data_IF_890079463691
#
_entry.id   IF_890079463691
#
_cell.length_a   1.000
_cell.length_b   1.000
_cell.length_c   1.000
_cell.angle_alpha   90.00
_cell.angle_beta   90.00
_cell.angle_gamma   90.00
#
_symmetry.space_group_name_H-M   'P 1'
#
loop_
_entity.id
_entity.type
_entity.pdbx_description
1 polymer ?
#
# COMPACT_ATOMS: atom_id res chain seq x y z
N UNK A 1 12.98 -9.18 62.90
CA UNK A 1 11.91 -9.04 62.72
C UNK A 1 12.51 -8.75 60.94
N UNK A 2 11.65 -10.02 60.15
CA UNK A 2 12.05 -10.46 58.68
C UNK A 2 11.06 -9.45 58.14
N UNK A 3 11.68 -8.98 57.22
CA UNK A 3 11.10 -8.19 55.77
C UNK A 3 10.97 -9.32 54.50
N UNK A 4 10.31 -9.31 53.93
CA UNK A 4 10.18 -10.62 53.04
C UNK A 4 10.51 -9.56 51.55
N UNK A 5 11.07 -10.29 50.72
CA UNK A 5 11.02 -10.47 49.16
C UNK A 5 9.94 -9.56 48.90
N UNK A 6 10.54 -8.75 48.04
CA UNK A 6 10.06 -8.36 46.30
C UNK A 6 11.46 -8.12 45.34
N UNK A 7 11.36 -9.11 44.84
CA UNK A 7 12.32 -8.70 43.37
C UNK A 7 11.19 -8.33 42.59
N UNK A 8 11.21 -6.96 42.19
CA UNK A 8 10.05 -6.62 41.42
C UNK A 8 10.97 -6.26 39.78
N UNK A 9 10.06 -7.45 39.34
CA UNK A 9 11.07 -7.50 38.15
C UNK A 9 10.44 -6.51 36.98
N UNK A 10 11.83 -6.89 36.31
CA UNK A 10 12.58 -5.68 35.18
C UNK A 10 11.74 -6.14 33.99
N UNK A 11 10.26 -5.68 33.96
CA UNK A 11 9.73 -5.69 32.68
C UNK A 11 9.07 -4.74 32.08
N UNK A 12 10.18 -3.68 31.33
CA UNK A 12 9.84 -2.73 30.42
C UNK A 12 11.42 -2.90 29.51
N UNK A 13 10.63 -3.64 28.21
CA UNK A 13 11.30 -3.71 27.38
C UNK A 13 11.10 -4.21 26.19
N UNK A 14 9.86 -4.71 25.45
CA UNK A 14 9.02 -4.75 24.18
C UNK A 14 8.27 -3.54 23.55
N UNK A 15 9.00 -2.44 23.11
CA UNK A 15 8.34 -1.87 22.32
C UNK A 15 9.32 -2.28 20.47
N UNK A 16 8.84 -3.42 20.69
CA UNK A 16 8.65 -3.87 18.48
C UNK A 16 8.25 -2.41 18.07
N UNK A 17 8.79 -1.56 17.19
CA UNK A 17 9.04 -0.40 16.54
C UNK A 17 8.27 -0.84 15.17
N UNK A 18 6.91 -1.27 15.03
CA UNK A 18 6.89 -1.41 13.72
C UNK A 18 7.36 -0.10 13.00
N UNK A 19 8.06 -0.33 12.45
CA UNK A 19 8.38 0.63 11.38
C UNK A 19 7.49 0.90 10.71
N UNK A 20 7.30 2.00 9.97
CA UNK A 20 6.39 2.27 9.01
C UNK A 20 6.80 1.86 7.85
N UNK A 21 6.31 0.79 7.12
CA UNK A 21 6.81 0.01 5.95
C UNK A 21 6.60 1.92 4.77
N UNK A 22 8.25 1.47 4.04
CA UNK A 22 7.79 2.43 2.91
C UNK A 22 6.60 2.71 1.93
N UNK A 23 6.54 3.50 1.23
CA UNK A 23 5.35 3.32 0.16
C UNK A 23 5.28 2.25 -0.86
N UNK A 24 4.85 0.88 -1.04
CA UNK A 24 4.11 -0.07 -1.47
C UNK A 24 5.14 -0.93 -1.07
N UNK A 25 5.12 -1.18 0.67
CA UNK A 25 6.33 -2.39 1.05
C UNK A 25 7.58 -2.26 0.96
N UNK A 26 8.19 -0.92 0.68
CA UNK A 26 9.16 -0.68 -0.25
C UNK A 26 9.81 -1.06 -2.22
N UNK A 27 8.54 -1.53 -2.61
CA UNK A 27 8.34 -1.41 -4.13
C UNK A 27 8.81 -0.29 -4.49
N UNK A 28 9.06 0.36 -5.60
CA UNK A 28 9.12 1.43 -6.67
C UNK A 28 7.59 2.03 -6.55
N UNK A 29 7.61 3.17 -6.40
CA UNK A 29 6.55 4.20 -6.78
C UNK A 29 6.49 4.38 -7.94
N UNK A 30 5.95 3.84 -9.07
CA UNK A 30 6.06 3.96 -10.87
C UNK A 30 5.60 5.42 -10.79
N UNK A 31 6.25 6.43 -12.00
CA UNK A 31 5.77 8.06 -12.58
C UNK A 31 5.42 7.13 -13.68
N UNK A 32 4.14 7.26 -14.18
CA UNK A 32 3.54 7.66 -15.68
C UNK A 32 2.44 6.40 -15.60
N UNK A 33 2.02 6.21 -16.76
CA UNK A 33 0.83 5.68 -17.44
C UNK A 33 0.42 4.16 -16.77
N UNK A 34 2.00 3.81 -16.36
CA UNK A 34 1.93 2.07 -16.55
C UNK A 34 2.81 1.60 -15.38
N UNK A 35 2.85 1.25 -14.75
CA UNK A 35 3.21 0.09 -13.45
C UNK A 35 4.31 -0.68 -13.70
N UNK A 36 5.29 -0.81 -13.14
CA UNK A 36 6.76 -2.24 -13.31
C UNK A 36 6.27 -3.10 -13.33
N UNK A 37 6.42 -3.86 -14.24
CA UNK A 37 6.32 -5.62 -14.86
C UNK A 37 6.93 -5.93 -13.58
N UNK A 38 5.98 -7.21 -13.24
CA UNK A 38 6.35 -8.05 -12.14
C UNK A 38 6.91 -7.52 -10.94
N UNK A 39 7.04 -6.26 -10.87
CA UNK A 39 7.48 -5.78 -9.41
C UNK A 39 6.03 -4.73 -8.91
N UNK A 40 5.49 -4.16 -9.37
CA UNK A 40 4.36 -3.40 -9.04
C UNK A 40 3.16 -4.56 -8.71
N UNK A 41 2.47 -4.33 -7.93
CA UNK A 41 1.13 -5.22 -7.12
C UNK A 41 0.47 -4.32 -7.43
N UNK A 42 -0.94 -5.01 -7.24
CA UNK A 42 -2.06 -4.46 -7.34
C UNK A 42 -2.39 -3.90 -5.75
N UNK A 43 -2.95 -2.79 -6.24
CA UNK A 43 -3.04 -1.67 -5.28
C UNK A 43 -2.15 -0.17 -4.68
N UNK A 44 -0.60 -1.08 -5.52
CA UNK A 44 0.08 0.08 -5.20
C UNK A 44 0.29 1.67 -5.72
N UNK A 45 1.02 2.78 -4.55
CA UNK A 45 0.81 3.75 -4.75
C UNK A 45 1.51 3.61 -6.47
N UNK A 46 1.13 4.56 -7.23
CA UNK A 46 1.53 5.15 -8.15
C UNK A 46 1.65 7.19 -8.82
N UNK A 47 2.51 7.58 -9.21
CA UNK A 47 2.09 8.62 -9.80
C UNK A 47 1.90 8.50 -11.59
N UNK A 48 0.70 9.70 -11.61
CA UNK A 48 0.66 10.07 -13.60
C UNK A 48 0.33 11.27 -12.94
N UNK A 49 0.60 12.10 -14.20
CA UNK A 49 0.29 13.53 -14.62
C UNK A 49 0.11 14.52 -13.29
N UNK A 50 1.34 13.94 -12.27
CA UNK A 50 1.54 14.92 -11.41
C UNK A 50 0.28 14.22 -10.06
N UNK A 51 -0.48 13.53 -10.20
CA UNK A 51 -1.30 12.94 -9.26
C UNK A 51 -1.09 11.95 -8.84
N UNK A 52 -1.38 11.20 -7.32
CA UNK A 52 -1.10 10.41 -7.30
C UNK A 52 -2.45 9.02 -7.35
N UNK A 53 -2.26 8.19 -7.35
CA UNK A 53 -2.43 7.00 -8.18
C UNK A 53 -2.94 5.06 -7.33
N UNK A 54 -3.50 4.46 -8.10
CA UNK A 54 -3.14 3.15 -7.63
C UNK A 54 -2.96 2.19 -9.16
N UNK A 55 -1.84 1.02 -8.93
CA UNK A 55 -1.95 -0.44 -9.73
C UNK A 55 -3.25 -0.51 -10.07
N UNK A 56 -3.89 -1.00 -10.84
CA UNK A 56 -5.04 -1.69 -11.09
C UNK A 56 -5.23 -2.26 -12.57
N UNK A 57 -5.54 -3.67 -12.49
CA UNK A 57 -6.03 -4.18 -13.40
C UNK A 57 -6.79 -3.51 -14.07
N UNK A 58 -6.47 -2.82 -15.43
CA UNK A 58 -7.15 -2.09 -16.49
C UNK A 58 -6.43 -1.92 -18.25
N UNK A 59 -7.27 -1.90 -18.96
CA UNK A 59 -7.09 -2.26 -20.72
C UNK A 59 -6.37 -0.48 -20.71
N UNK A 60 -6.82 0.30 -20.24
CA UNK A 60 -6.35 1.12 -20.53
C UNK A 60 -4.77 2.02 -21.08
N UNK A 61 -4.89 3.03 -21.45
CA UNK A 61 -3.07 3.38 -21.66
C UNK A 61 -2.04 2.25 -22.52
N UNK A 62 -2.83 1.24 -23.16
CA UNK A 62 -1.65 0.69 -23.40
C UNK A 62 -0.67 -0.38 -22.86
N UNK A 63 -0.89 -0.73 -21.41
CA UNK A 63 0.14 -1.28 -20.62
C UNK A 63 0.11 -2.51 -20.69
N UNK A 64 -0.54 -2.68 -22.13
CA UNK A 64 -0.18 -4.76 -22.27
C UNK A 64 -0.48 -5.89 -21.23
N UNK A 65 0.30 -6.19 -20.51
CA UNK A 65 0.20 -7.42 -19.43
C UNK A 65 0.75 -6.55 -17.97
N UNK A 66 0.96 -5.46 -18.22
CA UNK A 66 1.40 -4.68 -16.83
C UNK A 66 0.12 -4.01 -16.19
N UNK A 67 0.00 -3.52 -14.92
CA UNK A 67 -1.25 -2.88 -14.22
C UNK A 67 -0.87 -1.46 -14.67
N UNK A 68 -1.85 -0.56 -14.79
CA UNK A 68 -2.57 0.51 -15.30
C UNK A 68 -2.30 0.95 -14.07
N UNK A 69 -1.39 2.40 -14.41
CA UNK A 69 -1.44 4.06 -12.75
C UNK A 69 -2.80 4.56 -13.13
N UNK A 70 -3.62 4.57 -12.65
CA UNK A 70 -4.99 5.65 -12.43
C UNK A 70 -4.69 6.40 -11.66
N UNK A 71 -5.10 7.77 -11.72
CA UNK A 71 -5.10 8.57 -10.38
C UNK A 71 -6.10 8.37 -9.56
N UNK A 72 -6.46 8.58 -8.34
CA UNK A 72 -7.52 8.56 -7.48
C UNK A 72 -8.73 8.97 -7.67
N UNK A 73 -8.70 10.52 -8.46
CA UNK A 73 -9.81 10.54 -9.14
C UNK A 73 -10.82 9.85 -9.88
N UNK A 74 -10.02 8.94 -10.52
CA UNK A 74 -10.79 8.09 -11.60
C UNK A 74 -11.04 6.66 -11.48
N UNK A 75 -10.74 6.67 -9.30
CA UNK A 75 -10.93 5.01 -9.00
C UNK A 75 -11.95 5.07 -8.22
N UNK A 76 -12.81 4.06 -8.17
CA UNK A 76 -13.42 3.82 -6.94
C UNK A 76 -13.20 2.58 -6.15
N UNK A 77 -12.99 2.88 -4.91
CA UNK A 77 -12.47 2.20 -3.90
C UNK A 77 -13.74 1.72 -2.85
N UNK A 78 -13.77 0.60 -2.94
CA UNK A 78 -14.08 -0.10 -1.15
C UNK A 78 -13.09 -0.50 -0.74
N UNK A 79 -13.85 -0.12 0.71
CA UNK A 79 -12.70 0.11 1.80
C UNK A 79 -13.10 -0.98 2.80
N UNK A 80 -14.48 -2.12 2.48
CA UNK A 80 -14.29 -3.15 3.28
C UNK A 80 -13.64 -4.42 2.42
N UNK A 81 -13.32 -3.96 1.18
CA UNK A 81 -12.33 -5.73 0.61
C UNK A 81 -11.11 -4.67 0.24
N UNK A 82 -9.92 -5.21 0.96
CA UNK A 82 -9.07 -5.41 1.13
C UNK A 82 -8.22 -5.88 0.20
N UNK A 83 -7.33 -5.50 -0.70
CA UNK A 83 -6.24 -6.54 -1.41
C UNK A 83 -4.69 -6.36 -1.13
N UNK A 84 -3.86 -7.16 -1.47
CA UNK A 84 -2.40 -6.06 -0.85
C UNK A 84 -2.39 -5.66 0.42
N UNK A 85 -3.18 -5.64 1.33
CA UNK A 85 -3.47 -4.43 2.71
C UNK A 85 -3.82 -3.27 2.32
N UNK A 86 -4.46 -2.43 1.28
CA UNK A 86 -5.04 -1.57 0.73
C UNK A 86 -6.58 -1.95 0.33
N UNK A 87 -7.16 -0.65 0.74
CA UNK A 87 -9.02 -1.19 0.01
C UNK A 87 -8.74 -1.18 -1.21
N UNK A 88 -9.75 -2.20 -2.45
CA UNK A 88 -9.82 -2.99 -3.37
C UNK A 88 -9.79 -1.07 -4.37
N UNK A 89 -9.31 -0.76 -4.49
CA UNK A 89 -9.46 0.42 -5.96
C UNK A 89 -9.88 -0.10 -7.21
N UNK A 90 -10.76 0.16 -8.24
CA UNK A 90 -10.82 -0.51 -9.45
C UNK A 90 -11.12 1.29 -10.78
N UNK A 91 -11.21 1.41 -11.83
CA UNK A 91 -10.86 2.51 -12.46
C UNK A 91 -12.77 2.51 -12.30
N UNK A 92 -13.22 4.00 -12.41
CA UNK A 92 -14.77 4.14 -12.41
C UNK A 92 -15.13 4.13 -13.84
N UNK A 93 -16.21 3.34 -14.04
CA UNK A 93 -16.96 3.05 -14.98
C UNK A 93 -17.09 4.44 -16.02
N UNK A 94 -16.72 4.52 -17.32
CA UNK A 94 -16.45 5.59 -17.98
C UNK A 94 -15.66 6.92 -17.34
N UNK A 95 -14.86 6.47 -16.82
CA UNK A 95 -13.74 7.59 -16.34
C UNK A 95 -12.39 7.77 -17.08
#
# INVERSE_FOLDING_TARGET
MQFTTSAIILALSALAAAMPQGANANRPVPNGACCVANTSLKQDVCNVNGQTGRCVPDSVNNCGAQLTCIEDSRLTCDPNTLERGRPLCRRTPGA
#
